data_IF_290518365128
#
_entry.id   IF_290518365128
#
_cell.length_a   1.000
_cell.length_b   1.000
_cell.length_c   1.000
_cell.angle_alpha   90.00
_cell.angle_beta   90.00
_cell.angle_gamma   90.00
#
_symmetry.space_group_name_H-M   'P 1'
#
loop_
_entity.id
_entity.type
_entity.pdbx_description
1 polymer ?
#
# COMPACT_ATOMS: atom_id res chain seq x y z
N UNK A 1 -44.16 -18.69 -6.95
CA UNK A 1 -43.46 -18.42 -8.35
C UNK A 1 -42.59 -17.12 -7.91
N UNK A 2 -42.66 -16.47 -6.74
CA UNK A 2 -42.11 -15.09 -5.98
C UNK A 2 -40.42 -15.37 -5.27
N UNK A 3 -39.57 -16.75 -5.63
CA UNK A 3 -38.20 -16.65 -4.90
C UNK A 3 -36.98 -16.69 -6.22
N UNK A 4 -36.94 -17.02 -7.13
CA UNK A 4 -36.19 -16.37 -8.34
C UNK A 4 -35.89 -14.68 -8.40
N UNK A 5 -36.97 -13.79 -8.41
CA UNK A 5 -36.94 -12.26 -8.79
C UNK A 5 -35.61 -12.12 -7.72
N UNK A 6 -36.13 -12.36 -6.37
CA UNK A 6 -35.23 -11.60 -5.38
C UNK A 6 -33.73 -12.37 -5.22
N UNK A 7 -33.90 -13.43 -5.55
CA UNK A 7 -32.07 -13.60 -5.93
C UNK A 7 -31.63 -13.02 -6.70
N UNK A 8 -32.11 -12.64 -7.94
CA UNK A 8 -31.47 -12.10 -9.10
C UNK A 8 -31.32 -10.46 -8.89
N UNK A 9 -32.33 -9.86 -7.82
CA UNK A 9 -32.26 -8.76 -7.79
C UNK A 9 -31.50 -8.33 -6.29
N UNK A 10 -31.17 -8.91 -5.56
CA UNK A 10 -29.77 -9.37 -5.02
C UNK A 10 -28.70 -9.54 -5.19
N UNK A 11 -28.43 -10.69 -6.48
CA UNK A 11 -26.92 -10.37 -7.21
C UNK A 11 -27.07 -9.23 -8.28
N UNK A 12 -28.01 -8.64 -8.48
CA UNK A 12 -27.60 -7.36 -9.20
C UNK A 12 -27.02 -6.17 -8.66
N UNK A 13 -27.76 -6.19 -7.07
CA UNK A 13 -27.90 -5.06 -5.66
C UNK A 13 -26.03 -5.40 -5.80
N UNK A 14 -26.12 -6.37 -5.29
CA UNK A 14 -24.58 -6.75 -5.35
C UNK A 14 -23.28 -6.81 -6.43
N UNK A 15 -23.59 -6.98 -7.56
CA UNK A 15 -23.16 -6.63 -8.96
C UNK A 15 -22.86 -5.00 -9.24
N UNK A 16 -24.10 -4.35 -8.05
CA UNK A 16 -23.70 -2.99 -8.30
C UNK A 16 -23.14 -2.63 -6.96
N UNK A 17 -22.83 -2.92 -5.80
CA UNK A 17 -22.38 -2.69 -5.12
C UNK A 17 -20.45 -2.93 -4.80
N UNK A 18 -19.90 -4.21 -5.78
CA UNK A 18 -18.71 -4.82 -6.16
C UNK A 18 -18.32 -3.24 -7.10
N UNK A 19 -17.28 -2.82 -6.25
CA UNK A 19 -16.63 -1.39 -7.00
C UNK A 19 -16.27 -1.68 -8.41
N UNK A 20 -16.56 -1.46 -9.39
CA UNK A 20 -16.24 -1.84 -10.98
C UNK A 20 -15.35 -1.07 -10.87
N UNK A 21 -13.96 -1.10 -10.13
CA UNK A 21 -12.52 -0.87 -10.43
C UNK A 21 -11.66 -1.60 -11.51
N UNK A 22 -10.65 -1.18 -11.97
CA UNK A 22 -9.33 -1.90 -12.78
C UNK A 22 -8.59 -2.04 -12.25
N UNK A 23 -8.07 -1.09 -11.39
CA UNK A 23 -6.95 -1.28 -10.16
C UNK A 23 -7.21 -0.38 -9.20
N UNK A 24 -6.04 -0.60 -8.27
CA UNK A 24 -5.48 -0.04 -7.23
C UNK A 24 -4.42 0.48 -7.23
N UNK A 25 -4.48 1.86 -6.62
CA UNK A 25 -3.20 2.62 -6.15
C UNK A 25 -3.34 2.96 -5.32
N UNK A 26 -1.89 3.22 -4.72
CA UNK A 26 -1.81 4.61 -3.46
C UNK A 26 -0.52 5.22 -3.54
N UNK A 27 -0.75 6.18 -3.08
CA UNK A 27 0.28 7.37 -2.66
C UNK A 27 0.28 7.38 -0.93
N UNK A 28 1.82 7.58 -0.96
CA UNK A 28 1.79 7.45 0.38
C UNK A 28 3.03 8.45 0.92
N UNK A 29 2.54 9.65 1.74
CA UNK A 29 3.76 10.35 2.05
C UNK A 29 3.99 10.66 3.58
N UNK A 30 4.92 10.38 3.77
CA UNK A 30 5.52 11.23 5.14
C UNK A 30 6.12 12.32 4.87
N UNK A 31 5.38 13.58 5.61
CA UNK A 31 5.66 14.94 5.24
C UNK A 31 7.03 15.26 6.35
N UNK A 32 7.36 14.61 7.24
CA UNK A 32 7.71 15.47 8.14
C UNK A 32 9.62 15.29 7.86
N UNK A 33 10.46 15.67 8.68
CA UNK A 33 12.13 15.75 8.84
C UNK A 33 12.42 15.54 10.54
N UNK A 34 13.63 15.21 10.43
CA UNK A 34 14.57 14.86 12.01
C UNK A 34 13.73 13.99 12.71
N UNK A 35 15.12 13.69 13.46
CA UNK A 35 14.78 12.25 14.32
C UNK A 35 13.66 12.26 14.87
N UNK A 36 12.98 13.66 16.06
CA UNK A 36 12.22 13.12 16.80
C UNK A 36 10.77 12.93 16.09
N UNK A 37 10.68 12.72 14.69
CA UNK A 37 9.49 12.52 14.08
C UNK A 37 9.54 11.22 13.22
N UNK A 38 10.74 10.53 13.93
CA UNK A 38 10.51 9.06 13.01
C UNK A 38 9.13 8.37 13.12
N UNK A 39 8.08 8.73 13.93
CA UNK A 39 7.10 8.15 13.68
C UNK A 39 5.91 8.72 12.42
N UNK A 40 6.32 9.31 12.08
CA UNK A 40 5.78 9.28 10.43
C UNK A 40 6.27 8.73 9.67
N UNK A 41 7.58 8.47 9.35
CA UNK A 41 8.26 7.43 8.72
C UNK A 41 7.83 5.91 8.98
N UNK A 42 7.76 5.82 10.25
CA UNK A 42 7.48 4.43 10.67
C UNK A 42 5.81 4.32 10.17
N UNK A 43 4.48 5.11 10.16
CA UNK A 43 3.25 5.10 9.50
C UNK A 43 3.38 4.89 8.36
N UNK A 44 4.13 5.72 7.71
CA UNK A 44 3.93 5.66 5.78
C UNK A 44 4.47 4.25 5.55
N UNK A 45 5.72 3.69 6.03
CA UNK A 45 6.21 2.27 5.99
C UNK A 45 5.09 1.48 6.21
N UNK A 46 4.53 1.31 7.41
CA UNK A 46 3.66 0.63 7.89
C UNK A 46 2.17 0.16 7.25
N UNK A 47 1.76 1.31 6.31
CA UNK A 47 0.84 1.71 5.92
C UNK A 47 1.02 0.61 4.25
N UNK A 48 2.24 1.05 3.74
CA UNK A 48 3.08 0.74 2.59
C UNK A 48 3.13 -1.21 2.57
N UNK A 49 3.65 -1.48 3.96
CA UNK A 49 3.83 -2.90 4.31
C UNK A 49 2.17 -3.49 4.06
N UNK A 50 1.27 -2.65 4.53
CA UNK A 50 -0.10 -3.25 4.65
C UNK A 50 -0.66 -3.49 3.01
N UNK A 51 -0.69 -2.46 2.35
CA UNK A 51 -1.03 -2.41 1.04
C UNK A 51 -0.10 -3.23 0.32
N UNK A 52 0.99 -3.18 0.12
CA UNK A 52 1.84 -4.81 -0.23
C UNK A 52 1.29 -6.06 0.37
N UNK A 53 1.23 -6.36 1.46
CA UNK A 53 0.62 -7.54 2.00
C UNK A 53 -0.71 -8.21 1.21
N UNK A 54 -1.33 -7.13 0.49
CA UNK A 54 -2.89 -6.99 0.47
C UNK A 54 -2.95 -7.32 -1.11
N UNK A 55 -1.49 -7.34 -1.92
CA UNK A 55 -1.12 -7.70 -3.28
C UNK A 55 -1.24 -6.18 -4.11
N UNK A 56 -0.91 -5.47 -3.94
CA UNK A 56 -0.74 -3.58 -4.77
C UNK A 56 0.88 -3.68 -5.04
N UNK A 57 1.40 -4.40 -6.18
CA UNK A 57 2.20 -4.09 -6.31
C UNK A 57 3.18 -3.00 -6.17
N UNK A 58 4.48 -2.81 -5.98
CA UNK A 58 5.30 -1.72 -6.27
C UNK A 58 5.35 -0.28 -7.23
N UNK A 59 4.67 -1.01 -8.27
CA UNK A 59 4.11 -0.32 -10.30
C UNK A 59 3.28 0.63 -9.58
N UNK A 60 2.68 -0.03 -8.55
CA UNK A 60 0.81 0.80 -8.24
C UNK A 60 1.24 1.80 -7.32
N UNK A 61 2.54 1.92 -6.83
CA UNK A 61 3.10 2.69 -5.13
C UNK A 61 3.64 3.66 -5.26
N UNK A 62 3.14 4.97 -4.89
CA UNK A 62 4.34 6.16 -4.89
C UNK A 62 4.47 6.16 -3.70
N UNK A 63 5.79 5.92 -3.06
CA UNK A 63 6.24 6.25 -1.63
C UNK A 63 7.17 7.40 -1.86
N UNK A 64 6.99 8.41 -0.79
CA UNK A 64 7.47 9.50 -0.19
C UNK A 64 7.90 9.77 0.47
N UNK A 65 9.08 9.95 1.07
CA UNK A 65 9.47 10.27 2.75
C UNK A 65 10.50 11.16 2.85
N UNK A 66 10.43 12.34 3.33
CA UNK A 66 10.87 13.26 3.56
C UNK A 66 12.42 13.16 5.07
N UNK A 67 12.31 11.84 5.71
CA UNK A 67 14.00 11.85 6.07
C UNK A 67 14.23 10.22 5.62
N UNK A 68 15.56 9.77 6.17
CA UNK A 68 16.07 8.55 5.92
C UNK A 68 15.90 8.21 7.60
N UNK A 69 15.21 7.55 8.22
CA UNK A 69 15.43 7.36 9.71
C UNK A 69 16.39 6.05 10.14
N UNK A 70 16.34 4.81 8.98
CA UNK A 70 16.66 3.56 8.55
C UNK A 70 18.46 3.73 8.09
N UNK A 71 19.07 5.11 7.98
CA UNK A 71 20.02 5.83 8.09
C UNK A 71 20.43 6.29 8.74
N UNK A 72 19.72 7.07 10.03
CA UNK A 72 19.85 8.11 10.50
C UNK A 72 21.42 7.84 11.80
N UNK A 73 22.02 8.05 12.23
CA UNK A 73 23.29 8.32 12.63
C UNK A 73 23.03 7.88 14.07
N UNK A 74 21.44 8.54 14.78
CA UNK A 74 20.65 8.39 15.98
C UNK A 74 19.91 7.01 16.19
N UNK A 75 19.94 6.04 14.97
CA UNK A 75 19.20 4.75 14.62
C UNK A 75 20.10 3.63 15.47
N UNK A 76 19.97 3.32 17.02
CA UNK A 76 20.68 2.28 17.36
C UNK A 76 20.64 0.86 16.63
N UNK A 77 19.75 0.62 15.35
CA UNK A 77 19.05 -0.52 14.73
C UNK A 77 19.42 0.13 13.31
N UNK A 78 20.51 0.15 12.79
CA UNK A 78 21.23 -0.10 11.23
C UNK A 78 20.18 -0.09 10.26
N UNK A 79 20.13 0.56 9.55
CA UNK A 79 19.28 0.08 8.03
C UNK A 79 17.81 -1.02 8.46
N UNK A 80 17.32 -0.46 9.33
CA UNK A 80 15.37 -0.84 9.86
C UNK A 80 14.65 0.63 10.13
N UNK A 81 13.73 0.08 10.93
CA UNK A 81 12.55 0.64 10.84
C UNK A 81 11.50 0.51 11.97
N UNK A 82 11.52 0.67 13.21
CA UNK A 82 10.20 -0.29 14.29
C UNK A 82 8.88 0.19 14.29
N UNK A 83 7.42 0.12 13.98
CA UNK A 83 6.88 0.60 14.51
C UNK A 83 6.18 0.37 15.85
N UNK A 84 6.63 -0.57 16.62
CA UNK A 84 6.16 -1.08 17.66
C UNK A 84 7.72 -0.98 19.10
N UNK A 85 7.21 -0.77 20.28
CA UNK A 85 8.05 -0.89 21.35
C UNK A 85 8.68 -1.99 21.30
N UNK A 86 8.10 -3.15 21.21
CA UNK A 86 9.03 -4.61 21.47
C UNK A 86 9.98 -5.01 19.65
N UNK A 87 9.71 -4.22 18.50
CA UNK A 87 10.47 -3.99 17.83
C UNK A 87 10.41 -5.88 16.81
N UNK A 88 8.98 -5.94 16.87
CA UNK A 88 8.71 -6.99 16.48
C UNK A 88 8.82 -7.29 14.82
N UNK A 89 8.42 -6.17 14.19
CA UNK A 89 8.31 -5.81 12.61
C UNK A 89 9.06 -4.82 12.17
N UNK A 90 10.69 -4.94 11.39
CA UNK A 90 10.87 -4.30 10.72
C UNK A 90 10.02 -3.35 9.32
N UNK A 91 9.73 -2.47 9.59
CA UNK A 91 8.74 -2.02 8.67
C UNK A 91 9.99 -1.23 7.37
N UNK A 92 10.58 -1.52 6.98
CA UNK A 92 11.75 -0.75 6.66
C UNK A 92 12.04 -2.22 5.39
N UNK A 93 12.51 -2.95 6.16
CA UNK A 93 13.05 -4.45 5.33
C UNK A 93 13.73 -4.22 3.88
N UNK A 94 14.01 -5.39 3.33
CA UNK A 94 14.59 -5.02 2.26
C UNK A 94 13.90 -4.94 0.73
N UNK A 95 12.49 -5.22 1.23
CA UNK A 95 11.64 -5.00 0.23
C UNK A 95 10.73 -3.44 -0.24
N UNK A 96 11.37 -2.70 0.38
CA UNK A 96 10.59 -1.26 -0.04
C UNK A 96 11.17 -0.45 -0.79
N UNK A 97 10.26 0.15 -1.71
CA UNK A 97 10.74 1.02 -3.27
C UNK A 97 10.40 2.57 -2.40
N UNK A 98 11.45 3.23 -1.93
CA UNK A 98 11.28 4.79 -2.22
C UNK A 98 11.13 5.60 -3.21
N UNK A 99 10.22 6.27 -3.89
CA UNK A 99 10.16 6.96 -4.79
C UNK A 99 10.45 8.11 -4.99
N UNK A 100 10.19 8.95 -3.98
CA UNK A 100 11.08 10.24 -3.74
C UNK A 100 11.52 10.40 -2.09
N UNK A 101 12.70 10.61 -2.31
CA UNK A 101 13.50 10.41 -0.91
C UNK A 101 14.03 12.06 -0.52
N UNK A 102 14.10 12.62 0.80
CA UNK A 102 14.33 13.35 1.22
C UNK A 102 13.83 14.18 1.00
N UNK A 103 15.25 15.50 0.11
CA UNK A 103 14.77 17.00 -0.86
C UNK A 103 13.71 16.91 -1.98
N UNK A 104 13.32 15.55 -2.77
CA UNK A 104 12.62 15.72 -3.44
C UNK A 104 11.00 15.24 -2.98
N UNK A 105 10.67 15.42 -1.84
CA UNK A 105 9.33 15.52 -1.11
C UNK A 105 8.94 16.33 -0.56
N UNK A 106 8.27 17.06 -1.64
CA UNK A 106 7.97 18.58 -2.03
C UNK A 106 6.27 18.53 -2.00
N UNK A 107 5.80 19.78 -1.91
CA UNK A 107 4.49 20.33 -1.87
C UNK A 107 4.66 20.43 -4.04
N UNK A 108 5.56 20.89 -4.39
CA UNK A 108 5.19 21.33 -6.10
C UNK A 108 5.23 19.13 -7.10
N UNK A 109 6.03 18.76 -6.05
CA UNK A 109 6.51 16.95 -6.58
C UNK A 109 4.98 16.53 -6.08
N UNK A 110 4.66 16.46 -5.05
CA UNK A 110 3.55 15.77 -4.58
C UNK A 110 2.21 16.01 -5.74
N UNK A 111 1.87 17.45 -5.41
CA UNK A 111 0.87 17.79 -6.75
C UNK A 111 0.79 17.40 -8.22
N UNK A 112 2.30 17.31 -8.48
CA UNK A 112 2.80 17.01 -9.83
C UNK A 112 2.57 15.44 -10.33
N UNK A 113 2.75 14.76 -9.02
CA UNK A 113 2.52 13.17 -9.16
C UNK A 113 1.05 13.06 -9.27
N UNK A 114 0.03 13.83 -8.48
CA UNK A 114 -1.21 13.86 -8.30
C UNK A 114 -1.85 13.97 -10.08
N UNK A 115 -1.86 15.25 -10.38
CA UNK A 115 -1.87 15.89 -11.71
C UNK A 115 -1.40 15.39 -12.57
N UNK A 116 -0.41 14.40 -12.83
CA UNK A 116 0.57 13.67 -13.65
C UNK A 116 1.38 14.90 -14.37
N UNK A 117 1.49 15.72 -13.99
CA UNK A 117 2.18 16.94 -14.93
C UNK A 117 3.68 17.13 -14.52
N UNK A 118 4.28 15.60 -14.92
CA UNK A 118 5.74 15.32 -14.69
C UNK A 118 6.39 15.43 -16.24
N UNK A 119 7.88 15.72 -16.22
CA UNK A 119 8.63 15.67 -17.06
C UNK A 119 8.53 14.54 -18.24
N UNK A 120 8.46 14.31 -19.62
CA UNK A 120 8.28 13.29 -20.15
C UNK A 120 9.80 11.84 -19.65
N UNK A 121 10.68 13.04 -19.28
CA UNK A 121 11.96 12.09 -19.14
C UNK A 121 11.72 11.70 -17.66
N UNK A 122 10.65 11.78 -16.47
CA UNK A 122 9.83 11.26 -15.11
C UNK A 122 10.44 9.58 -15.25
N UNK A 123 11.28 8.80 -14.69
CA UNK A 123 11.06 7.38 -14.67
C UNK A 123 9.58 6.81 -14.26
N UNK A 124 9.32 5.45 -14.84
CA UNK A 124 7.88 5.09 -14.59
C UNK A 124 7.67 5.04 -13.34
N UNK A 125 8.35 4.53 -12.45
CA UNK A 125 8.35 4.09 -10.72
C UNK A 125 7.65 5.59 -10.42
N UNK A 126 8.23 6.75 -10.37
CA UNK A 126 7.85 7.67 -10.00
C UNK A 126 6.56 8.58 -10.61
N UNK A 127 6.25 7.80 -11.66
CA UNK A 127 4.51 8.22 -12.25
C UNK A 127 3.01 7.61 -11.82
N UNK A 128 2.60 8.22 -11.06
CA UNK A 128 1.27 7.58 -10.84
C UNK A 128 0.01 7.57 -12.40
N UNK A 129 0.44 6.48 -12.15
CA UNK A 129 -0.67 6.04 -14.25
C UNK A 129 -1.56 5.63 -14.12
N UNK A 130 -2.50 6.05 -13.01
CA UNK A 130 -4.26 6.03 -12.91
C UNK A 130 -5.18 6.26 -13.94
N UNK A 131 -6.15 5.63 -14.44
CA UNK A 131 -7.12 6.39 -14.87
C UNK A 131 -8.38 6.19 -14.24
N UNK A 132 -9.63 6.04 -15.05
CA UNK A 132 -10.66 6.55 -14.56
C UNK A 132 -11.34 5.03 -14.08
N UNK A 133 -11.01 3.92 -14.26
CA UNK A 133 -11.32 2.48 -13.50
C UNK A 133 -10.38 2.65 -12.35
N UNK A 134 -9.65 3.41 -12.05
CA UNK A 134 -8.54 2.97 -10.87
C UNK A 134 -9.32 4.15 -9.83
N UNK A 135 -8.80 3.03 -8.35
CA UNK A 135 -8.82 3.63 -7.02
C UNK A 135 -7.95 4.00 -6.62
N UNK A 136 -8.05 5.37 -5.85
CA UNK A 136 -6.84 5.78 -5.47
C UNK A 136 -6.91 5.96 -3.86
N UNK A 137 -6.23 5.31 -3.31
CA UNK A 137 -5.46 5.41 -1.95
C UNK A 137 -4.18 6.80 -1.63
N UNK A 138 -4.68 7.18 -0.91
CA UNK A 138 -3.50 8.79 -0.97
C UNK A 138 -3.67 8.72 1.14
N UNK A 139 -2.49 8.37 1.58
CA UNK A 139 -2.36 8.60 3.10
C UNK A 139 -0.87 9.06 3.09
N UNK A 140 -0.95 10.47 3.98
CA UNK A 140 -0.52 11.77 4.35
C UNK A 140 -0.13 11.43 5.99
N UNK A 141 0.96 10.98 6.31
CA UNK A 141 0.93 11.88 7.83
C UNK A 141 2.05 12.75 7.79
N UNK A 142 2.40 13.70 8.94
CA UNK A 142 3.30 14.90 9.44
C UNK A 142 2.50 15.69 9.96
N UNK A 143 3.36 17.25 10.73
CA UNK A 143 2.34 17.95 11.03
C UNK A 143 1.93 18.63 10.47
N UNK A 144 0.43 19.13 10.77
CA UNK A 144 -0.42 20.39 10.41
C UNK A 144 -1.04 20.86 11.73
N UNK A 145 -1.78 21.67 10.90
CA UNK A 145 -3.07 22.35 11.56
C UNK A 145 -4.22 22.97 10.85
N UNK A 146 -5.08 24.02 11.19
CA UNK A 146 -5.75 24.58 10.46
C UNK A 146 -5.75 25.05 9.08
N UNK A 147 -6.27 23.46 8.36
CA UNK A 147 -5.86 24.02 6.52
C UNK A 147 -4.93 23.75 6.16
N UNK A 148 -3.75 23.38 6.55
CA UNK A 148 -2.59 23.03 5.96
C UNK A 148 -1.90 22.06 6.55
N UNK A 149 -0.97 21.38 5.78
CA UNK A 149 -0.12 19.83 6.35
C UNK A 149 1.61 20.74 5.74
N UNK A 150 2.49 20.94 6.91
CA UNK A 150 4.08 21.01 6.65
C UNK A 150 4.76 19.95 5.56
N UNK A 151 5.47 20.48 4.78
CA UNK A 151 6.39 19.90 4.33
C UNK A 151 7.58 20.02 4.03
N UNK A 152 8.11 18.81 4.62
CA UNK A 152 9.99 19.25 5.43
C UNK A 152 10.30 20.39 6.68
N UNK A 153 9.45 20.64 7.03
CA UNK A 153 9.12 21.48 7.91
C UNK A 153 9.34 23.43 7.35
N UNK A 154 9.44 23.53 6.53
CA UNK A 154 9.37 24.98 5.64
C UNK A 154 8.25 24.92 4.80
N UNK A 155 7.76 24.12 3.99
CA UNK A 155 6.62 24.36 2.98
C UNK A 155 5.21 23.78 3.75
N UNK A 156 3.98 24.07 2.96
CA UNK A 156 3.11 23.80 3.44
C UNK A 156 2.14 23.78 1.99
N UNK A 157 1.33 22.54 2.64
CA UNK A 157 0.16 22.40 1.30
C UNK A 157 -1.40 22.53 2.02
N UNK A 158 -2.15 23.53 1.28
CA UNK A 158 -3.20 23.82 1.86
C UNK A 158 -4.45 23.01 1.75
N UNK A 159 -5.78 23.44 2.14
CA UNK A 159 -6.74 22.67 2.27
C UNK A 159 -7.15 22.73 0.73
N UNK A 160 -6.68 23.76 -0.08
CA UNK A 160 -7.35 24.52 -1.37
C UNK A 160 -6.22 23.91 -2.64
N UNK A 161 -5.04 23.86 -2.08
CA UNK A 161 -4.35 22.80 -2.90
C UNK A 161 -4.52 21.70 -3.50
N UNK A 162 -4.93 20.65 -1.84
CA UNK A 162 -5.31 19.33 -2.07
C UNK A 162 -6.62 19.84 -3.09
N UNK A 163 -7.68 20.18 -2.49
CA UNK A 163 -8.64 20.19 -3.32
C UNK A 163 -8.94 20.15 -4.64
N UNK A 164 -7.94 21.64 -5.24
CA UNK A 164 -7.99 21.63 -6.69
C UNK A 164 -6.71 20.33 -7.33
N UNK A 165 -6.41 20.10 -6.61
CA UNK A 165 -5.04 18.36 -7.51
C UNK A 165 -6.46 17.45 -7.45
N UNK A 166 -7.13 17.27 -6.61
CA UNK A 166 -8.20 16.25 -6.48
C UNK A 166 -9.24 16.79 -7.78
N UNK A 167 -9.21 17.82 -7.90
CA UNK A 167 -10.41 18.30 -8.94
C UNK A 167 -9.84 17.64 -10.60
N UNK A 168 -8.06 18.78 -10.48
CA UNK A 168 -7.66 18.18 -11.44
C UNK A 168 -7.49 16.73 -12.03
N UNK A 169 -7.73 16.22 -11.15
CA UNK A 169 -7.44 14.25 -11.28
C UNK A 169 -8.67 13.76 -11.68
N UNK A 170 -9.87 14.48 -10.93
CA UNK A 170 -11.35 14.37 -11.33
C UNK A 170 -11.42 14.64 -13.38
N UNK A 171 -11.13 15.77 -13.71
CA UNK A 171 -11.19 16.41 -15.16
C UNK A 171 -10.87 15.88 -15.61
N UNK A 172 -8.80 15.03 -15.40
CA UNK A 172 -8.19 14.28 -16.20
C UNK A 172 -8.79 12.70 -16.30
N UNK A 173 -9.73 12.95 -15.43
CA UNK A 173 -9.92 11.17 -15.38
C UNK A 173 -9.73 10.08 -15.25
N UNK A 174 -8.68 10.32 -13.94
CA UNK A 174 -7.34 9.59 -13.20
C UNK A 174 -7.67 9.28 -12.02
N UNK A 175 -9.06 8.98 -11.68
CA UNK A 175 -9.88 7.95 -10.47
C UNK A 175 -10.98 7.54 -11.03
N UNK A 176 -11.30 6.42 -10.49
CA UNK A 176 -12.80 5.92 -10.40
C UNK A 176 -13.65 6.69 -8.89
N UNK A 177 -12.69 5.74 -7.72
CA UNK A 177 -12.74 6.22 -6.71
C UNK A 177 -11.81 6.87 -5.78
N UNK A 178 -11.60 7.39 -4.77
CA UNK A 178 -10.69 7.93 -4.04
C UNK A 178 -10.88 7.50 -2.57
N UNK A 179 -10.04 7.06 -1.71
CA UNK A 179 -10.02 7.24 -0.27
C UNK A 179 -8.55 8.29 0.13
N UNK A 180 -8.64 8.81 0.84
CA UNK A 180 -7.70 10.29 1.37
C UNK A 180 -7.57 10.01 2.62
N UNK A 181 -6.77 9.67 3.57
CA UNK A 181 -6.66 9.40 4.73
C UNK A 181 -5.21 10.56 5.02
N UNK A 182 -5.15 11.18 6.02
CA UNK A 182 -4.43 12.65 6.81
C UNK A 182 -4.36 12.27 8.23
N UNK A 183 -3.14 11.66 8.74
CA UNK A 183 -2.84 11.54 10.34
C UNK A 183 -2.01 12.63 10.82
N UNK A 184 -2.64 13.66 10.87
CA UNK A 184 -2.22 14.61 11.50
C UNK A 184 -2.76 16.24 12.88
N UNK A 185 -2.67 16.79 13.56
CA UNK A 185 -3.33 17.73 14.10
C UNK A 185 -3.95 18.68 13.16
N UNK A 186 -5.70 18.80 13.22
CA UNK A 186 -6.77 19.18 12.91
C UNK A 186 -6.54 18.38 11.36
N UNK A 187 -6.39 17.50 11.46
CA UNK A 187 -6.52 16.71 9.87
C UNK A 187 -8.15 17.07 8.92
N UNK A 188 -9.49 17.17 9.65
CA UNK A 188 -10.76 17.19 9.19
C UNK A 188 -10.60 18.43 8.24
N UNK A 189 -9.94 19.52 8.99
CA UNK A 189 -9.45 20.76 7.77
C UNK A 189 -9.22 20.96 6.22
N UNK A 190 -7.83 19.61 5.85
CA UNK A 190 -7.53 19.42 4.78
C UNK A 190 -9.03 19.14 4.12
N UNK A 191 -10.13 18.57 4.44
CA UNK A 191 -10.76 17.68 3.24
C UNK A 191 -12.16 18.75 3.08
N UNK A 192 -11.83 19.39 4.19
CA UNK A 192 -13.28 20.72 4.01
C UNK A 192 -13.54 21.08 2.46
N UNK A 193 -12.51 21.05 1.76
CA UNK A 193 -12.52 22.53 0.94
C UNK A 193 -12.54 21.22 -0.55
N UNK A 194 -12.36 20.11 -0.34
CA UNK A 194 -12.89 19.13 -1.37
C UNK A 194 -14.32 19.41 -2.05
N UNK A 195 -14.36 19.45 -3.25
CA UNK A 195 -15.91 19.51 -4.08
C UNK A 195 -15.64 18.16 -5.15
N UNK A 196 -14.72 17.41 -5.37
CA UNK A 196 -14.53 16.29 -6.62
C UNK A 196 -15.58 15.44 -6.37
N UNK A 197 -16.35 14.95 -6.92
CA UNK A 197 -16.88 13.35 -6.79
C UNK A 197 -16.33 12.25 -6.25
N UNK A 198 -16.48 11.24 -5.83
CA UNK A 198 -16.27 10.01 -5.48
C UNK A 198 -14.83 10.35 -4.50
N UNK A 199 -15.21 10.87 -3.68
CA UNK A 199 -14.38 10.93 -2.16
C UNK A 199 -14.55 10.69 -1.04
N UNK A 200 -14.29 9.20 -0.59
CA UNK A 200 -13.98 9.48 0.77
C UNK A 200 -12.74 9.95 2.10
N UNK A 201 -12.85 10.67 2.54
CA UNK A 201 -11.97 11.52 3.35
C UNK A 201 -12.05 11.21 4.96
N UNK A 202 -10.85 10.95 5.58
CA UNK A 202 -10.46 10.40 6.53
C UNK A 202 -9.20 11.27 7.78
N UNK A 203 -9.69 11.79 8.11
CA UNK A 203 -8.78 12.40 9.38
C UNK A 203 -8.43 12.21 10.96
N UNK A 204 -7.37 12.01 11.23
CA UNK A 204 -6.50 11.42 12.64
C UNK A 204 -7.72 12.62 13.97
N UNK A 205 -7.65 13.85 13.33
CA UNK A 205 -8.55 14.64 14.53
C UNK A 205 -9.48 15.54 13.73
N UNK A 206 -10.11 16.10 14.77
CA UNK A 206 -11.15 17.37 14.06
C UNK A 206 -10.54 18.61 14.32
N UNK A 207 -11.03 19.49 13.83
CA UNK A 207 -10.32 21.11 13.89
C UNK A 207 -10.49 21.65 14.88
N UNK A 208 -9.62 22.30 15.94
CA UNK A 208 -9.44 22.40 17.37
C UNK A 208 -8.48 21.13 18.40
N UNK A 209 -8.67 20.03 17.59
CA UNK A 209 -7.52 18.80 18.12
C UNK A 209 -6.32 18.68 18.19
N UNK A 210 -5.71 18.26 18.38
CA UNK A 210 -4.50 17.78 18.03
C UNK A 210 -4.63 16.10 18.04
N UNK A 211 -3.65 15.59 16.72
CA UNK A 211 -3.29 14.12 16.51
C UNK A 211 -2.39 13.75 17.81
N UNK A 212 -2.38 12.76 18.46
CA UNK A 212 -1.16 12.55 19.28
C UNK A 212 -0.77 10.75 18.45
N UNK A 213 0.57 10.94 19.43
CA UNK A 213 1.72 10.04 19.43
C UNK A 213 1.06 8.64 20.71
N UNK A 214 1.35 7.60 20.03
CA UNK A 214 1.01 6.03 20.34
C UNK A 214 2.10 5.97 22.03
N UNK A 215 2.98 5.69 21.70
CA UNK A 215 4.11 5.39 22.68
C UNK A 215 5.56 5.61 22.04
N UNK A 216 6.51 5.43 23.05
CA UNK A 216 7.64 5.61 22.99
C UNK A 216 8.55 4.57 23.04
N UNK A 217 9.58 4.39 22.01
CA UNK A 217 10.52 2.75 22.42
C UNK A 217 11.85 3.60 23.16
N UNK A 218 11.79 3.21 24.19
CA UNK A 218 13.20 3.55 24.79
C UNK A 218 14.51 3.21 24.05
N UNK A 219 14.84 2.35 23.48
CA UNK A 219 16.32 2.34 22.68
C UNK A 219 16.44 3.77 21.98
N UNK A 220 15.12 3.97 20.84
CA UNK A 220 15.20 4.64 19.54
C UNK A 220 15.02 6.35 20.11
N UNK A 221 14.61 5.96 21.56
CA UNK A 221 14.42 7.21 22.64
C UNK A 221 12.81 8.65 22.09
N UNK A 222 12.27 8.17 21.00
CA UNK A 222 11.34 9.13 20.57
C UNK A 222 9.95 7.56 20.42
N UNK A 223 8.85 9.07 20.04
CA UNK A 223 7.71 8.48 19.81
C UNK A 223 8.11 7.49 17.99
N UNK A 224 7.27 6.17 18.41
CA UNK A 224 7.65 5.53 17.21
C UNK A 224 6.27 5.19 16.03
N UNK A 225 4.87 5.81 16.84
CA UNK A 225 4.05 5.46 15.70
C UNK A 225 2.82 6.71 16.51
N UNK A 226 1.87 6.85 15.38
CA UNK A 226 1.11 7.66 15.94
C UNK A 226 -0.55 7.31 16.24
N UNK A 227 -1.27 7.23 17.36
CA UNK A 227 -2.54 6.62 17.43
C UNK A 227 -3.07 6.29 16.66
N UNK A 228 -4.00 7.07 15.53
CA UNK A 228 -4.59 7.03 14.51
C UNK A 228 -4.14 5.61 13.43
N UNK A 229 -3.10 6.03 13.02
CA UNK A 229 -2.39 5.33 12.46
C UNK A 229 -1.83 3.77 13.08
N UNK A 230 -1.76 3.31 14.28
CA UNK A 230 -1.22 2.58 14.94
C UNK A 230 -3.01 1.74 15.33
N UNK A 231 -3.90 2.31 15.20
CA UNK A 231 -5.15 1.44 15.41
C UNK A 231 -6.12 0.77 13.88
N UNK A 232 -5.28 1.96 13.00
CA UNK A 232 -5.47 1.67 11.49
C UNK A 232 -4.86 0.18 10.96
N UNK A 233 -3.27 0.19 11.56
CA UNK A 233 -2.88 -0.91 11.38
C UNK A 233 -3.57 -2.31 11.92
N UNK A 234 -3.66 -2.01 13.25
CA UNK A 234 -4.15 -3.20 14.23
C UNK A 234 -5.43 -3.89 13.34
N UNK A 235 -6.21 -3.02 12.90
CA UNK A 235 -7.43 -3.19 12.01
C UNK A 235 -6.96 -4.37 10.61
N UNK A 236 -6.15 -3.59 9.84
CA UNK A 236 -5.26 -4.28 8.81
C UNK A 236 -4.91 -5.14 8.80
N UNK A 237 -4.13 -5.71 9.78
CA UNK A 237 -3.27 -6.83 10.32
C UNK A 237 -4.32 -8.27 10.04
N UNK A 238 -5.47 -7.60 10.26
CA UNK A 238 -6.49 -8.54 10.64
C UNK A 238 -7.32 -9.03 8.76
N UNK A 239 -6.87 -7.96 7.96
CA UNK A 239 -7.50 -8.22 6.64
C UNK A 239 -6.70 -9.13 5.76
N UNK A 240 -7.22 -9.42 5.13
CA UNK A 240 -6.78 -10.56 3.71
C UNK A 240 -7.19 -10.13 2.62
N UNK A 241 -6.30 -10.93 1.48
CA UNK A 241 -7.19 -10.71 0.02
C UNK A 241 -8.73 -10.94 -0.12
N UNK A 242 -9.40 -11.61 0.50
CA UNK A 242 -10.52 -12.24 0.94
C UNK A 242 -10.78 -12.09 1.38
N UNK A 243 -11.07 -10.82 2.45
CA UNK A 243 -11.64 -10.23 3.82
C UNK A 243 -12.78 -9.35 3.10
N UNK A 244 -13.81 -9.75 3.93
CA UNK A 244 -15.44 -8.88 3.42
C UNK A 244 -15.30 -7.72 4.75
N UNK A 245 -14.31 -7.31 5.01
CA UNK A 245 -14.04 -5.77 6.37
C UNK A 245 -14.53 -5.04 5.03
N UNK A 246 -15.23 -3.52 6.17
CA UNK A 246 -15.74 -2.83 5.17
C UNK A 246 -15.02 -1.20 5.74
N UNK A 247 -15.25 -0.53 4.60
CA UNK A 247 -14.62 0.61 5.30
C UNK A 247 -15.44 1.22 6.15
N UNK A 248 -16.91 1.36 6.33
CA UNK A 248 -17.88 1.60 7.85
C UNK A 248 -17.03 1.14 8.77
N UNK A 249 -16.19 -0.18 9.00
CA UNK A 249 -15.63 -0.92 9.84
C UNK A 249 -14.41 0.16 10.27
N UNK A 250 -13.59 0.46 9.10
CA UNK A 250 -12.41 0.99 8.67
C UNK A 250 -12.82 2.35 9.68
N UNK A 251 -13.65 3.02 9.31
CA UNK A 251 -14.00 4.58 9.98
C UNK A 251 -13.84 4.44 11.09
N UNK A 252 -14.38 3.02 12.25
CA UNK A 252 -14.50 2.85 13.76
C UNK A 252 -13.50 2.76 14.41
N UNK A 253 -12.31 2.50 13.83
CA UNK A 253 -10.66 1.86 14.04
C UNK A 253 -9.98 2.67 15.27
N UNK A 254 -10.46 4.13 15.30
CA UNK A 254 -10.05 4.64 16.65
C UNK A 254 -11.34 5.54 17.21
N UNK A 255 -11.92 4.49 18.01
CA UNK A 255 -12.40 5.83 18.89
C UNK A 255 -11.83 6.78 19.74
N UNK A 256 -12.78 8.21 20.22
CA UNK A 256 -11.84 9.25 20.87
C UNK A 256 -11.13 8.48 21.94
N UNK A 257 -11.36 7.57 23.30
CA UNK A 257 -11.23 6.92 24.31
C UNK A 257 -9.08 6.16 24.08
N UNK A 258 -9.19 6.09 22.49
CA UNK A 258 -8.43 5.26 22.42
C UNK A 258 -7.21 6.30 21.85
N UNK A 259 -7.77 7.11 20.50
CA UNK A 259 -6.98 8.06 20.24
C UNK A 259 -6.54 9.15 20.63
N UNK A 260 -7.34 9.66 21.69
CA UNK A 260 -6.94 10.50 22.05
C UNK A 260 -8.02 12.24 21.89
N UNK A 261 -7.98 12.12 20.12
CA UNK A 261 -8.60 13.31 19.51
C UNK A 261 -9.72 12.58 19.22
N UNK A 262 -10.86 12.74 17.72
CA UNK A 262 -11.58 12.80 17.53
C UNK A 262 -11.83 12.56 15.79
N UNK A 263 -11.42 10.66 15.62
CA UNK A 263 -11.56 10.75 14.05
C UNK A 263 -12.21 11.10 13.33
N UNK A 264 -12.33 12.01 12.43
CA UNK A 264 -13.24 12.84 11.60
C UNK A 264 -13.32 11.98 9.92
N UNK A 265 -14.51 11.90 8.95
CA UNK A 265 -14.56 12.05 7.90
C UNK A 265 -15.83 12.66 7.59
N UNK A 266 -15.88 12.39 6.07
CA UNK A 266 -16.33 12.99 5.05
C UNK A 266 -16.72 12.18 4.28
N UNK A 267 -17.97 12.15 3.90
CA UNK A 267 -18.85 10.92 2.57
C UNK A 267 -19.94 11.86 1.80
N UNK A 268 -19.90 12.72 2.44
CA UNK A 268 -21.13 13.57 1.04
C UNK A 268 -20.81 13.14 -0.32
N UNK A 269 -19.51 13.23 -0.94
CA UNK A 269 -18.79 13.03 -1.76
C UNK A 269 -18.96 11.97 -2.57
N UNK A 270 -19.05 10.87 -1.59
CA UNK A 270 -19.13 9.45 -1.71
C UNK A 270 -20.28 9.00 -2.34
N UNK A 271 -20.46 8.59 -3.37
CA UNK A 271 -21.68 7.85 -4.04
C UNK A 271 -22.56 6.51 -3.32
N UNK A 272 -21.06 5.44 -2.86
CA UNK A 272 -21.11 4.30 -2.04
C UNK A 272 -21.55 4.32 -1.04
N UNK A 273 -22.63 3.42 -0.26
CA UNK A 273 -22.62 3.36 1.47
C UNK A 273 -21.05 2.77 1.75
N UNK A 274 -20.60 3.36 3.04
CA UNK A 274 -19.25 2.81 3.66
C UNK A 274 -19.22 1.52 4.05
N UNK A 275 -20.57 1.40 4.58
CA UNK A 275 -20.49 -0.03 5.24
C UNK A 275 -20.58 -1.48 4.10
N UNK A 276 -21.17 -0.94 3.17
CA UNK A 276 -21.03 -1.64 1.52
C UNK A 276 -19.87 -1.97 1.09
N UNK A 277 -18.61 -1.20 1.05
CA UNK A 277 -17.53 -1.22 0.62
C UNK A 277 -16.64 -1.64 1.41
N UNK A 278 -15.84 -2.78 0.63
CA UNK A 278 -14.87 -3.54 1.12
C UNK A 278 -13.34 -2.58 1.21
N UNK A 279 -12.70 -2.75 2.34
CA UNK A 279 -12.01 -1.59 2.30
C UNK A 279 -10.29 -2.35 1.12
N UNK A 280 -10.84 -3.54 1.21
CA UNK A 280 -9.88 -4.39 -0.37
C UNK A 280 -9.74 -3.45 -1.62
N UNK A 281 -11.23 -2.81 -1.43
CA UNK A 281 -11.35 -1.90 -2.74
C UNK A 281 -10.28 -0.79 -2.93
N UNK A 282 -9.03 -0.93 -1.74
CA UNK A 282 -8.82 0.73 -1.65
C UNK A 282 -7.50 0.22 -1.29
N UNK A 283 -7.14 -1.26 -0.57
CA UNK A 283 -5.95 -1.49 0.19
C UNK A 283 -5.40 -2.92 -0.41
N UNK A 284 -6.26 -3.64 -1.37
CA UNK A 284 -5.96 -4.94 -1.84
C UNK A 284 -5.92 -4.81 -3.34
N UNK A 285 -5.15 -6.03 -3.98
CA UNK A 285 -4.94 -5.96 -5.36
C UNK A 285 -6.41 -6.31 -5.99
N UNK A 286 -6.90 -6.21 -7.00
CA UNK A 286 -8.24 -6.52 -7.57
C UNK A 286 -7.59 -8.03 -8.10
N UNK A 287 -7.75 -8.99 -7.23
CA UNK A 287 -7.81 -10.67 -7.51
C UNK A 287 -8.29 -11.48 -6.75
N UNK A 288 -9.93 -11.00 -6.76
CA UNK A 288 -11.53 -12.02 -6.74
C UNK A 288 -10.96 -13.05 -7.57
N UNK A 289 -10.28 -13.87 -7.00
CA UNK A 289 -10.75 -15.41 -8.36
C UNK A 289 -12.12 -15.71 -7.50
N UNK A 290 -13.15 -15.18 -8.19
CA UNK A 290 -14.70 -15.71 -7.55
C UNK A 290 -14.37 -17.14 -8.56
N UNK A 291 -13.81 -18.12 -7.08
CA UNK A 291 -14.35 -19.49 -7.02
C UNK A 291 -15.94 -19.86 -7.16
N UNK A 292 -15.96 -19.94 -8.61
CA UNK A 292 -16.83 -20.45 -8.92
C UNK A 292 -17.66 -21.40 -8.00
N UNK A 293 -18.37 -21.24 -7.18
CA UNK A 293 -19.21 -22.74 -5.77
C UNK A 293 -19.58 -23.71 -6.83
N UNK A 294 -19.67 -23.99 -7.92
CA UNK A 294 -20.54 -24.54 -8.60
C UNK A 294 -20.08 -24.85 -9.75
N UNK A 295 -19.24 -26.06 -10.47
CA UNK A 295 -19.26 -26.75 -11.63
C UNK A 295 -20.24 -26.18 -12.48
N UNK A 296 -20.30 -25.48 -13.74
CA UNK A 296 -21.10 -25.25 -14.62
C UNK A 296 -21.15 -26.45 -15.19
N UNK A 297 -22.29 -27.27 -15.11
CA UNK A 297 -22.83 -28.77 -15.52
C UNK A 297 -22.91 -28.35 -17.06
N UNK A 298 -21.88 -28.45 -17.96
CA UNK A 298 -22.03 -28.40 -19.29
C UNK A 298 -23.47 -29.19 -19.64
N UNK A 299 -24.57 -29.01 -20.71
CA UNK A 299 -25.55 -29.97 -20.97
C UNK A 299 -24.70 -31.29 -21.69
N UNK A 300 -25.00 -32.12 -21.96
CA UNK A 300 -24.78 -33.44 -22.37
C UNK A 300 -25.09 -33.39 -23.77
N UNK A 301 -23.75 -33.43 -24.75
CA UNK A 301 -23.94 -33.68 -26.17
C UNK A 301 -25.32 -33.89 -26.57
N UNK A 302 -25.67 -32.79 -27.47
CA UNK A 302 -26.64 -33.67 -28.06
C UNK A 302 -26.50 -34.53 -29.22
N UNK A 303 -27.15 -35.78 -29.18
CA UNK A 303 -27.04 -36.11 -29.82
C UNK A 303 -27.77 -36.12 -31.61
N UNK A 304 -27.36 -35.02 -31.94
CA UNK A 304 -27.56 -34.63 -33.67
C UNK A 304 -26.42 -35.33 -34.26
N UNK A 305 -26.46 -36.37 -35.12
CA UNK A 305 -26.01 -36.99 -35.90
C UNK A 305 -25.52 -35.98 -37.30
N UNK A 306 -24.93 -35.51 -37.37
CA UNK A 306 -24.30 -35.08 -38.50
C UNK A 306 -23.15 -36.22 -39.21
N UNK A 307 -23.49 -36.07 -40.25
CA UNK A 307 -22.48 -37.06 -41.11
C UNK A 307 -21.41 -36.67 -41.30
N UNK A 308 -20.10 -37.33 -41.08
CA UNK A 308 -19.07 -37.85 -41.87
C UNK A 308 -18.18 -36.73 -42.15
N UNK A 309 -17.41 -36.80 -42.05
CA UNK A 309 -16.13 -36.21 -43.10
C UNK A 309 -14.34 -36.87 -41.93
N UNK A 310 -13.88 -37.72 -42.84
CA UNK A 310 -13.17 -38.60 -42.34
C UNK A 310 -11.86 -37.97 -42.23
N UNK A 311 -11.01 -37.78 -41.25
CA UNK A 311 -9.49 -37.55 -41.10
C UNK A 311 -8.84 -38.08 -40.43
N UNK A 312 -7.52 -38.67 -40.33
CA UNK A 312 -6.24 -39.58 -39.87
C UNK A 312 -6.56 -39.17 -38.36
N UNK A 313 -6.53 -39.91 -37.34
CA UNK A 313 -5.90 -39.27 -36.42
C UNK A 313 -3.89 -39.29 -36.31
N UNK A 314 -3.33 -38.60 -35.82
CA UNK A 314 -2.22 -38.35 -35.31
C UNK A 314 -2.25 -39.16 -33.61
N UNK A 315 -0.96 -39.98 -33.34
CA UNK A 315 -0.85 -40.67 -32.23
C UNK A 315 0.37 -39.26 -31.64
N UNK A 316 -0.26 -38.79 -30.66
CA UNK A 316 0.53 -38.67 -29.63
C UNK A 316 0.69 -39.26 -28.68
N UNK A 317 2.08 -40.04 -28.15
CA UNK A 317 2.31 -40.76 -26.78
C UNK A 317 2.84 -39.58 -25.49
N UNK A 318 2.00 -39.96 -24.59
CA UNK A 318 2.52 -39.56 -23.44
C UNK A 318 3.30 -40.18 -22.41
N UNK A 319 4.44 -39.94 -22.37
CA UNK A 319 5.25 -40.93 -21.68
C UNK A 319 5.20 -40.66 -20.11
N UNK A 320 4.81 -41.47 -19.47
CA UNK A 320 4.20 -41.09 -17.58
C UNK A 320 5.85 -41.80 -17.42
N UNK A 321 6.67 -40.62 -16.36
CA UNK A 321 8.09 -41.10 -15.66
C UNK A 321 7.75 -40.35 -14.14
N UNK A 322 7.24 -41.40 -13.17
CA UNK A 322 7.47 -41.44 -11.97
C UNK A 322 8.57 -41.35 -11.82
N UNK A 323 8.73 -40.29 -10.54
CA UNK A 323 10.34 -39.84 -10.05
C UNK A 323 9.57 -39.25 -8.47
N UNK A 324 9.79 -40.28 -7.91
CA UNK A 324 9.47 -40.45 -6.04
C UNK A 324 10.94 -39.83 -5.87
N UNK A 325 11.08 -38.76 -5.14
CA UNK A 325 12.34 -38.58 -3.88
C UNK A 325 13.17 -37.14 -4.20
N UNK A 326 12.97 -36.32 -3.58
CA UNK A 326 13.74 -35.15 -3.28
C UNK A 326 13.16 -33.61 -2.68
N UNK A 327 11.92 -34.07 -1.99
CA UNK A 327 11.11 -32.57 -1.53
C UNK A 327 12.42 -32.20 -0.38
N UNK A 328 12.79 -32.96 0.76
CA UNK A 328 12.85 -32.30 1.72
C UNK A 328 14.24 -31.71 2.08
N UNK A 329 15.26 -31.43 0.87
CA UNK A 329 16.46 -31.06 0.91
C UNK A 329 16.47 -29.62 0.02
N UNK A 330 15.61 -30.03 -1.03
CA UNK A 330 15.63 -28.44 -2.02
C UNK A 330 14.56 -27.39 -0.44
N UNK A 331 13.72 -27.68 0.31
CA UNK A 331 13.31 -26.82 0.96
C UNK A 331 13.71 -25.93 2.07
N UNK A 332 14.96 -26.61 2.44
CA UNK A 332 16.71 -26.34 3.14
C UNK A 332 17.37 -25.69 2.65
N UNK A 333 17.55 -25.97 1.38
CA UNK A 333 18.95 -25.05 0.96
C UNK A 333 18.29 -23.91 0.53
N UNK A 334 17.03 -23.68 -0.46
CA UNK A 334 16.44 -22.68 -0.65
C UNK A 334 15.90 -21.87 0.91
N UNK A 335 15.63 -21.96 2.08
CA UNK A 335 15.54 -21.55 3.53
C UNK A 335 16.97 -20.54 3.65
N UNK A 336 17.42 -21.81 3.53
CA UNK A 336 19.24 -21.25 4.08
C UNK A 336 20.00 -20.36 3.00
N UNK A 337 19.41 -20.49 1.53
CA UNK A 337 20.11 -19.78 0.75
C UNK A 337 19.17 -18.16 1.01
N UNK A 338 18.26 -18.17 1.08
CA UNK A 338 16.94 -17.00 1.12
C UNK A 338 17.38 -15.94 2.85
N UNK A 339 17.77 -16.92 3.52
CA UNK A 339 18.73 -16.49 4.48
C UNK A 339 19.86 -15.62 4.57
N UNK A 340 20.43 -16.60 3.69
CA UNK A 340 22.05 -15.56 3.14
C UNK A 340 22.14 -14.76 2.43
N UNK A 341 20.92 -14.36 1.28
CA UNK A 341 20.92 -13.00 0.81
C UNK A 341 20.00 -12.11 1.34
N UNK A 342 19.50 -12.66 2.38
CA UNK A 342 18.92 -11.13 3.27
C UNK A 342 19.98 -10.91 4.29
N UNK A 343 20.75 -11.64 4.63
CA UNK A 343 21.90 -10.98 5.45
C UNK A 343 23.01 -10.51 4.62
N UNK A 344 23.47 -10.93 3.23
CA UNK A 344 24.32 -10.17 2.75
C UNK A 344 24.00 -9.27 2.08
N UNK A 345 22.36 -8.90 2.21
CA UNK A 345 21.61 -7.36 1.21
C UNK A 345 21.89 -6.25 2.83
N UNK A 346 21.45 -7.01 4.20
CA UNK A 346 21.12 -5.99 5.53
C UNK A 346 22.96 -5.92 5.43
N UNK A 347 24.03 -6.06 5.25
CA UNK A 347 25.27 -5.74 5.36
C UNK A 347 25.92 -5.01 4.17
N UNK A 348 25.12 -5.09 2.98
CA UNK A 348 24.91 -3.92 2.03
C UNK A 348 24.22 -2.88 2.82
N UNK A 349 23.27 -2.73 3.00
CA UNK A 349 22.40 -1.48 3.56
C UNK A 349 22.92 -0.76 5.00
N UNK A 350 23.57 -1.66 5.55
CA UNK A 350 24.66 -1.29 6.74
C UNK A 350 25.60 -0.62 6.28
N UNK A 351 26.00 -0.99 5.42
CA UNK A 351 27.49 -0.21 4.86
C UNK A 351 27.29 0.99 3.93
N UNK A 352 25.90 0.99 3.24
CA UNK A 352 25.45 2.04 2.51
C UNK A 352 25.04 3.52 3.57
N UNK A 353 24.31 2.76 4.89
CA UNK A 353 24.26 3.91 5.99
C UNK A 353 25.09 4.47 6.49
N UNK A 354 26.39 3.48 6.85
CA UNK A 354 27.78 3.76 7.75
C UNK A 354 28.54 4.08 6.51
N UNK A 355 28.46 5.27 5.58
CA UNK A 355 29.81 5.02 3.76
C UNK A 355 30.68 4.74 4.50
N UNK A 356 31.27 3.45 3.69
CA UNK A 356 32.89 3.04 3.55
C UNK A 356 33.93 3.89 3.85
N UNK A 357 34.75 4.08 4.90
CA UNK A 357 35.86 5.06 4.86
C UNK A 357 36.99 3.92 5.21
N UNK A 358 36.78 3.00 3.90
CA UNK A 358 38.28 2.34 4.14
C UNK A 358 39.56 2.34 4.39
N UNK A 359 40.25 2.12 5.89
CA UNK A 359 41.34 2.09 6.12
C UNK A 359 41.79 0.92 5.12
N UNK A 360 43.07 0.70 4.17
CA UNK A 360 43.76 -0.55 3.75
C UNK A 360 44.57 -1.41 4.57
N UNK A 361 43.80 -2.80 5.11
CA UNK A 361 44.50 -3.90 5.18
C UNK A 361 43.54 -5.21 5.14
N UNK A 362 43.72 -6.36 4.28
CA UNK A 362 43.40 -7.43 4.09
C UNK A 362 41.87 -7.78 3.85
N UNK A 363 41.05 -8.10 2.64
CA UNK A 363 40.33 -8.90 2.41
C UNK A 363 41.28 -9.51 1.40
N UNK A 364 41.85 -11.04 1.35
CA UNK A 364 42.30 -11.31 0.32
C UNK A 364 40.84 -12.77 -0.03
N UNK A 365 40.68 -12.59 -0.95
CA UNK A 365 39.41 -13.40 -1.85
C UNK A 365 40.39 -13.80 -2.94
N UNK A 366 40.70 -15.16 -2.68
CA UNK A 366 40.72 -16.70 -3.71
C UNK A 366 39.78 -16.86 -4.50
N UNK A 367 39.73 -15.95 -5.65
CA UNK A 367 38.77 -16.39 -6.82
C UNK A 367 39.76 -17.91 -7.67
N UNK A 368 39.14 -19.28 -7.48
CA UNK A 368 39.14 -19.41 -8.56
C UNK A 368 38.35 -19.54 -9.09
N UNK A 369 38.25 -19.06 -10.34
CA UNK A 369 37.45 -19.52 -11.99
C UNK A 369 38.39 -21.01 -12.65
N UNK A 370 36.79 -21.75 -12.53
CA UNK A 370 36.45 -22.81 -13.46
C UNK A 370 35.74 -23.09 -14.11
N UNK A 371 36.46 -22.40 -16.08
CA UNK A 371 35.53 -23.19 -17.02
C UNK A 371 35.87 -24.16 -17.50
N UNK A 372 35.48 -24.96 -17.83
CA UNK A 372 35.39 -26.42 -18.45
C UNK A 372 34.40 -26.25 -19.63
N UNK A 373 35.30 -26.51 -21.33
CA UNK A 373 34.61 -26.81 -22.21
C UNK A 373 33.73 -27.86 -22.04
#
# INVERSE_FOLDING_TARGET
MGGQDNDKEAKAKDFLTSGNHTSNWAVLVDTSRFWFNYRHVANVLSIYRSVKRLGIPDSQIILMIADDMACNPRNPHPAAVYNNANQQIDVYGDDVEVDYRGYEVTVENFIRVLTGRLPASTPRSKKLLTDAGSNVLIYLTGHGGDGFLKFQDSEEITNVDLADAIQQMWEKQRYHEMLFIVDTCQAASLYQKFYSPNVLAIGSSLVGEDSLSHHVDPAIGVYIIDRYTYYALEFLEHVTPSSNHTLGQFLKVCPKYLCLSTVGFRSDLFQRDPNRVFITDFFGSQKRIEMAADPIALPPPSNKTSRFFTGKPAVLSVHHSETRTTKRRRDHENKTNAVLFSKEKQTIINNICFGSNPTPRQVVFSVRFIFSV
#
